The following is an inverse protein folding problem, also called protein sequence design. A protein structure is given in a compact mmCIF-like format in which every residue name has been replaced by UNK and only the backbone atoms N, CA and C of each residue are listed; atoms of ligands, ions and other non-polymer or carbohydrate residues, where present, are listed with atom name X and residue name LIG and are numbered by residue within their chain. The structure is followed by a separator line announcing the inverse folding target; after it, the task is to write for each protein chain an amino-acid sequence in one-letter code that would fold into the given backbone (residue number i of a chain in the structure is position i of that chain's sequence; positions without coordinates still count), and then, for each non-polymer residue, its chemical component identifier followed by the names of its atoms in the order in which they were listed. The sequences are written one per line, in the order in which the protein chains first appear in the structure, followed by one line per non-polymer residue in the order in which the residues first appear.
data_IF_802160420288
#
_entry.id   IF_802160420288
#
_cell.length_a   1.000
_cell.length_b   1.000
_cell.length_c   1.000
_cell.angle_alpha   90.00
_cell.angle_beta   90.00
_cell.angle_gamma   90.00
#
_symmetry.space_group_name_H-M   'P 1'
#
loop_
_entity.id
_entity.type
_entity.pdbx_description
1 polymer ?
#
# COMPACT_ATOMS: atom_id res chain seq x y z
N UNK A 1 11.89 -0.36 20.88
CA UNK A 1 13.06 0.61 19.89
C UNK A 1 12.52 1.81 19.89
N UNK A 2 13.34 2.67 19.60
CA UNK A 2 13.42 4.04 19.39
C UNK A 2 13.02 4.57 17.75
N UNK A 3 11.81 5.46 17.80
CA UNK A 3 11.11 5.73 16.43
C UNK A 3 11.67 6.92 16.34
N UNK A 4 12.04 6.90 14.91
CA UNK A 4 11.67 9.19 14.19
C UNK A 4 10.86 9.20 13.58
N UNK A 5 10.01 9.70 13.76
CA UNK A 5 8.67 10.44 12.47
C UNK A 5 9.19 11.16 11.70
N UNK A 6 8.67 11.32 10.22
CA UNK A 6 9.15 11.85 9.28
C UNK A 6 7.66 12.23 8.62
N UNK A 7 7.54 13.79 8.89
CA UNK A 7 5.70 13.95 8.44
C UNK A 7 4.87 13.41 9.56
N UNK A 8 4.25 14.42 9.81
CA UNK A 8 3.08 14.84 11.24
C UNK A 8 2.05 15.17 11.21
N UNK A 9 1.66 14.54 9.51
CA UNK A 9 0.09 14.98 9.69
C UNK A 9 -0.69 13.40 9.98
N UNK A 10 -2.20 13.30 9.55
CA UNK A 10 -3.25 12.19 9.81
C UNK A 10 -2.26 11.25 10.00
N UNK A 11 -1.15 10.68 9.30
CA UNK A 11 -0.74 9.31 9.27
C UNK A 11 0.11 8.95 10.38
N UNK A 12 1.20 10.30 10.33
CA UNK A 12 1.87 10.56 11.27
C UNK A 12 1.62 10.38 12.53
N UNK A 13 0.32 11.21 13.69
CA UNK A 13 -0.46 11.08 14.38
C UNK A 13 -0.94 9.76 14.82
N UNK A 14 -1.29 8.82 13.86
CA UNK A 14 -2.06 7.88 14.43
C UNK A 14 -1.18 6.69 14.00
N UNK A 15 0.04 6.39 13.38
CA UNK A 15 1.69 6.08 13.89
C UNK A 15 1.95 6.12 14.91
N UNK A 16 1.98 8.00 15.66
CA UNK A 16 2.56 7.49 16.95
C UNK A 16 2.05 7.20 17.83
N UNK A 17 0.72 6.51 17.89
CA UNK A 17 -0.54 6.59 19.08
C UNK A 17 -0.29 5.08 19.42
N UNK A 18 -0.14 4.51 18.00
CA UNK A 18 0.18 3.12 17.68
C UNK A 18 1.03 2.43 18.48
N UNK A 19 2.05 3.14 17.91
CA UNK A 19 3.98 2.80 18.11
C UNK A 19 4.22 3.05 19.80
N UNK A 20 3.25 3.96 20.57
CA UNK A 20 3.34 4.64 21.89
C UNK A 20 2.82 3.13 22.27
N UNK A 21 1.37 2.80 21.87
CA UNK A 21 0.62 1.78 22.88
C UNK A 21 1.29 0.38 22.59
N UNK A 22 2.27 0.36 21.77
CA UNK A 22 2.88 -1.14 21.35
C UNK A 22 4.27 -0.84 22.14
N UNK A 23 4.93 0.03 22.61
CA UNK A 23 5.66 -0.34 24.25
C UNK A 23 6.90 0.64 23.22
N UNK A 24 7.00 1.09 22.20
CA UNK A 24 8.56 2.10 21.21
C UNK A 24 8.25 3.56 22.09
N UNK A 25 9.35 3.56 21.94
CA UNK A 25 9.74 5.50 22.38
C UNK A 25 9.59 6.39 20.75
N UNK A 26 8.85 7.87 20.91
CA UNK A 26 9.16 8.03 19.91
C UNK A 26 10.14 9.40 20.08
N UNK A 27 11.13 9.26 19.68
CA UNK A 27 12.68 9.88 19.91
C UNK A 27 13.10 11.30 19.41
N UNK A 28 12.32 11.50 17.64
CA UNK A 28 11.98 12.43 17.13
C UNK A 28 11.02 12.78 16.29
N UNK A 29 10.48 14.37 15.80
CA UNK A 29 9.44 14.40 15.15
C UNK A 29 9.89 15.52 14.33
N UNK A 30 10.25 15.09 12.52
CA UNK A 30 10.13 16.27 11.59
C UNK A 30 9.30 16.11 10.94
N UNK A 31 9.43 17.70 10.88
CA UNK A 31 8.12 18.51 9.64
C UNK A 31 8.47 19.40 9.25
N UNK A 32 8.05 20.17 8.26
CA UNK A 32 8.57 21.04 7.37
C UNK A 32 9.05 22.26 8.31
N UNK A 33 8.84 22.59 9.27
CA UNK A 33 9.15 23.53 10.07
C UNK A 33 11.29 23.32 10.83
N UNK A 34 11.36 21.96 11.14
CA UNK A 34 11.79 21.55 11.24
C UNK A 34 13.31 20.69 10.82
N UNK A 35 13.38 21.05 9.46
CA UNK A 35 14.01 19.61 8.85
C UNK A 35 15.55 19.89 9.30
N UNK A 36 16.43 20.75 10.26
CA UNK A 36 17.11 20.75 10.72
C UNK A 36 17.57 19.32 11.69
N UNK A 37 16.54 18.87 12.38
CA UNK A 37 16.71 18.51 13.11
C UNK A 37 16.87 16.67 12.56
N UNK A 38 17.20 16.68 11.14
CA UNK A 38 17.95 15.46 10.99
C UNK A 38 19.38 15.31 11.45
N UNK A 39 19.98 16.37 11.54
CA UNK A 39 21.10 16.57 12.36
C UNK A 39 21.21 16.19 13.65
N UNK A 40 20.10 16.10 14.50
CA UNK A 40 20.10 15.69 15.84
C UNK A 40 20.72 14.28 16.56
N UNK A 41 21.11 14.77 17.60
CA UNK A 41 21.59 13.29 18.41
C UNK A 41 20.19 12.67 18.34
N UNK A 42 18.69 13.07 18.91
CA UNK A 42 17.98 12.85 19.19
C UNK A 42 17.50 11.75 17.91
N UNK A 43 17.74 12.62 16.63
CA UNK A 43 17.03 11.76 15.38
C UNK A 43 18.34 10.26 15.15
N UNK A 44 19.54 10.90 15.40
CA UNK A 44 20.50 9.63 14.87
C UNK A 44 20.41 8.45 16.49
N UNK A 45 19.85 8.77 17.12
CA UNK A 45 19.52 7.38 18.36
C UNK A 45 18.45 6.92 17.75
N UNK A 46 17.84 7.15 16.71
CA UNK A 46 16.44 6.05 16.18
C UNK A 46 16.96 4.94 15.55
N UNK A 47 16.30 3.76 16.38
CA UNK A 47 16.60 2.31 15.39
C UNK A 47 15.30 2.62 14.39
N UNK A 48 14.73 3.10 14.31
CA UNK A 48 13.81 3.42 12.42
C UNK A 48 13.55 4.58 12.18
N UNK A 49 13.31 5.21 11.05
CA UNK A 49 12.25 6.58 11.16
C UNK A 49 11.32 6.14 10.04
N UNK A 50 10.12 6.53 10.75
CA UNK A 50 8.78 6.29 9.80
C UNK A 50 8.62 7.63 8.59
N UNK A 51 8.57 7.37 7.58
CA UNK A 51 8.36 8.45 6.68
C UNK A 51 6.81 8.55 5.87
N UNK A 52 6.21 9.61 5.89
CA UNK A 52 5.03 9.67 5.07
C UNK A 52 4.46 10.85 5.43
N UNK A 53 4.90 11.42 3.86
CA UNK A 53 4.73 12.87 3.67
C UNK A 53 4.32 13.35 2.36
N UNK A 54 5.27 13.46 1.20
CA UNK A 54 5.10 13.38 -0.70
C UNK A 54 5.60 13.20 -1.54
N UNK A 55 5.38 13.10 -2.77
CA UNK A 55 6.28 12.95 -3.34
C UNK A 55 7.53 13.78 -3.91
N UNK A 56 7.58 15.28 -3.86
CA UNK A 56 8.26 16.19 -4.00
C UNK A 56 9.20 16.05 -2.73
N UNK A 57 9.18 15.80 -1.79
CA UNK A 57 10.30 15.96 -0.47
C UNK A 57 10.40 14.66 0.11
N UNK A 58 9.81 13.24 -0.22
CA UNK A 58 10.18 12.00 0.08
C UNK A 58 12.09 11.24 0.04
N UNK A 59 12.22 11.66 -1.40
CA UNK A 59 13.87 11.65 -1.75
C UNK A 59 14.72 12.01 -1.05
N UNK A 60 14.35 13.65 -0.85
CA UNK A 60 15.35 14.08 -0.05
C UNK A 60 15.29 13.93 1.70
N UNK A 61 14.57 13.53 2.07
CA UNK A 61 13.80 12.61 3.39
C UNK A 61 14.52 11.68 3.31
N UNK A 62 14.61 10.29 2.32
CA UNK A 62 15.48 9.18 2.53
C UNK A 62 16.64 9.60 2.85
N UNK A 63 17.57 10.51 1.88
CA UNK A 63 19.02 10.92 1.32
C UNK A 63 19.69 11.48 3.10
N UNK A 64 18.72 12.11 3.62
CA UNK A 64 19.10 13.28 4.65
C UNK A 64 18.97 11.55 5.98
N UNK A 65 18.02 10.75 6.17
CA UNK A 65 17.85 9.65 7.01
C UNK A 65 18.69 8.60 6.35
N UNK A 66 19.45 8.26 5.42
CA UNK A 66 20.58 7.62 4.88
C UNK A 66 22.22 7.67 5.74
N UNK A 67 21.97 9.38 5.46
CA UNK A 67 23.06 10.24 5.57
C UNK A 67 23.48 10.06 7.46
N UNK A 68 22.27 10.20 7.89
CA UNK A 68 22.12 10.00 9.76
C UNK A 68 22.51 8.50 10.00
N UNK A 69 22.34 7.51 9.35
CA UNK A 69 22.90 6.34 9.33
C UNK A 69 21.56 5.47 9.97
N UNK A 70 20.41 6.07 9.90
CA UNK A 70 19.09 5.57 10.27
C UNK A 70 18.03 4.98 9.33
N UNK A 71 17.81 3.71 9.58
CA UNK A 71 17.09 2.86 8.55
C UNK A 71 15.50 3.38 8.62
N UNK A 72 14.93 3.17 7.31
CA UNK A 72 13.90 3.72 6.78
C UNK A 72 12.74 2.73 6.61
N UNK A 73 11.45 3.35 7.28
CA UNK A 73 10.15 3.06 6.44
C UNK A 73 9.78 4.07 6.08
N UNK A 74 9.04 3.70 4.64
CA UNK A 74 8.25 4.94 3.93
C UNK A 74 7.18 4.42 3.33
N UNK A 75 6.33 5.48 3.48
CA UNK A 75 4.69 4.79 2.05
C UNK A 75 4.24 5.87 1.80
N UNK A 76 5.61 6.97 1.54
CA UNK A 76 5.71 8.05 0.27
C UNK A 76 5.23 7.89 -1.04
N UNK A 77 4.88 7.91 -2.17
CA UNK A 77 4.71 7.39 -3.63
C UNK A 77 4.96 8.45 -4.36
N UNK A 78 5.34 8.40 -5.69
CA UNK A 78 5.51 9.01 -6.92
C UNK A 78 6.94 9.68 -7.08
N UNK A 79 7.96 8.88 -6.73
CA UNK A 79 9.48 9.04 -6.34
C UNK A 79 9.92 7.70 -7.04
N UNK A 80 9.38 7.07 -7.59
CA UNK A 80 10.34 5.59 -7.93
C UNK A 80 10.61 5.65 -9.48
N UNK A 81 9.81 6.29 -10.12
CA UNK A 81 9.98 6.32 -11.54
C UNK A 81 10.97 7.47 -11.89
N UNK A 82 11.86 8.46 -10.83
CA UNK A 82 13.10 8.80 -11.10
C UNK A 82 13.89 9.00 -9.81
N UNK A 83 14.06 8.42 -9.36
CA UNK A 83 14.74 7.66 -8.23
C UNK A 83 14.85 6.12 -7.66
N UNK A 84 13.95 5.46 -8.17
CA UNK A 84 13.57 4.15 -7.62
C UNK A 84 15.13 3.07 -7.97
N UNK A 85 15.85 3.56 -8.55
CA UNK A 85 16.90 2.57 -9.12
C UNK A 85 17.95 2.95 -8.41
N UNK A 86 18.18 4.17 -7.96
CA UNK A 86 19.32 4.98 -7.42
C UNK A 86 18.80 4.39 -5.50
N UNK A 87 18.05 4.38 -5.03
CA UNK A 87 17.70 3.81 -4.05
C UNK A 87 17.64 2.68 -3.53
N UNK A 88 17.08 1.87 -4.79
CA UNK A 88 17.02 0.54 -4.62
C UNK A 88 19.20 0.17 -4.61
N UNK A 89 19.47 0.62 -5.00
CA UNK A 89 20.79 -0.03 -5.13
C UNK A 89 21.71 0.60 -4.06
N UNK A 90 21.25 2.16 -3.76
CA UNK A 90 21.86 2.18 -1.99
C UNK A 90 21.37 1.41 -1.32
N UNK A 91 20.24 0.71 -1.24
CA UNK A 91 20.10 -0.63 -0.03
C UNK A 91 20.78 -1.72 -0.31
N UNK A 92 20.38 -2.63 -1.64
CA UNK A 92 21.23 -3.40 -2.21
C UNK A 92 23.21 -3.94 -1.86
N UNK A 93 23.52 -2.60 -2.35
CA UNK A 93 25.34 -2.47 -2.49
C UNK A 93 25.70 -1.34 -1.39
N UNK A 94 24.67 -0.13 -0.71
CA UNK A 94 25.61 0.66 -0.01
C UNK A 94 24.88 0.92 1.18
N UNK A 95 24.71 -0.51 1.82
CA UNK A 95 24.50 -0.81 2.85
C UNK A 95 23.13 0.05 4.14
N UNK A 96 22.40 0.53 2.99
CA UNK A 96 21.16 1.11 3.57
C UNK A 96 20.48 0.17 3.34
N UNK A 97 19.16 1.04 4.40
CA UNK A 97 17.92 -0.16 4.55
C UNK A 97 16.43 1.08 4.03
N UNK A 98 15.97 0.24 3.55
CA UNK A 98 14.66 1.29 3.16
C UNK A 98 13.56 -0.25 3.38
N UNK A 99 12.43 0.11 3.96
CA UNK A 99 10.74 -1.06 4.12
C UNK A 99 10.19 -0.21 3.34
N UNK A 100 10.04 -0.26 1.81
CA UNK A 100 8.74 0.62 1.16
C UNK A 100 8.10 0.39 0.60
N UNK A 101 6.52 0.50 0.79
CA UNK A 101 4.89 0.24 0.18
C UNK A 101 4.46 1.74 0.10
N UNK A 102 3.71 1.14 -0.98
CA UNK A 102 2.36 2.02 -1.70
C UNK A 102 1.21 1.97 -0.44
N UNK A 103 0.87 1.24 0.29
CA UNK A 103 -0.18 0.42 1.08
C UNK A 103 0.76 -0.62 1.78
N UNK A 104 0.77 0.15 3.02
CA UNK A 104 0.59 -0.44 4.34
C UNK A 104 -0.49 -1.45 5.06
N UNK A 105 -2.13 -1.43 4.75
CA UNK A 105 -2.22 -1.92 5.16
C UNK A 105 -2.74 -3.68 5.17
N UNK A 106 -2.52 -3.96 6.36
CA UNK A 106 -2.67 -5.60 6.98
C UNK A 106 -3.39 -5.97 6.12
N UNK A 107 -4.92 -5.91 6.32
CA UNK A 107 -5.77 -6.17 5.74
C UNK A 107 -5.83 -6.28 4.50
N UNK A 108 -5.24 -5.41 3.58
CA UNK A 108 -4.80 -5.52 1.93
C UNK A 108 -3.88 -6.74 1.78
N UNK A 109 -3.15 -6.78 2.58
CA UNK A 109 -1.76 -7.52 2.04
C UNK A 109 -2.26 -8.55 2.24
N UNK A 110 -2.88 -9.34 3.57
CA UNK A 110 -3.83 -10.74 3.68
C UNK A 110 -4.55 -10.83 2.30
N UNK A 111 -5.47 -9.83 2.41
CA UNK A 111 -6.34 -9.81 0.95
C UNK A 111 -6.00 -10.31 -0.12
N UNK A 112 -5.12 -9.63 -0.87
CA UNK A 112 -4.43 -9.48 -1.50
C UNK A 112 -3.84 -11.29 -1.58
N UNK A 113 -2.99 -11.72 -0.80
CA UNK A 113 -2.21 -13.42 -0.59
C UNK A 113 -3.45 -13.89 -1.03
N UNK A 114 -4.65 -14.21 -0.36
CA UNK A 114 -6.14 -14.64 -0.50
C UNK A 114 -6.51 -14.42 -2.26
N UNK A 115 -6.70 -13.23 -2.41
CA UNK A 115 -7.04 -13.22 -3.65
C UNK A 115 -6.14 -14.00 -4.90
N UNK A 116 -4.89 -14.03 -4.66
CA UNK A 116 -3.92 -14.87 -5.49
C UNK A 116 -4.06 -16.02 -5.72
N UNK A 117 -4.04 -16.60 -3.96
CA UNK A 117 -4.74 -18.20 -4.06
C UNK A 117 -5.52 -18.68 -4.53
N UNK A 118 -6.96 -17.67 -4.33
CA UNK A 118 -8.08 -17.82 -4.64
C UNK A 118 -7.99 -17.74 -6.32
N UNK A 119 -7.40 -16.93 -6.95
CA UNK A 119 -7.11 -17.10 -8.51
C UNK A 119 -6.30 -18.49 -8.80
N UNK A 120 -5.03 -19.15 -8.27
CA UNK A 120 -4.97 -19.62 -8.70
C UNK A 120 -5.67 -20.99 -8.49
N UNK A 121 -6.62 -21.02 -7.67
CA UNK A 121 -7.36 -22.23 -7.59
C UNK A 121 -8.26 -22.35 -8.95
N UNK A 122 -8.87 -20.92 -8.69
CA UNK A 122 -9.99 -21.06 -10.04
C UNK A 122 -9.44 -20.81 -11.43
N UNK A 123 -8.46 -21.23 -12.23
CA UNK A 123 -7.56 -21.16 -13.03
C UNK A 123 -8.59 -22.61 -13.51
N UNK A 124 -8.79 -23.65 -12.47
CA UNK A 124 -8.91 -24.88 -12.89
C UNK A 124 -10.35 -25.53 -13.12
N UNK A 125 -11.20 -24.03 -12.99
CA UNK A 125 -13.05 -23.90 -13.19
C UNK A 125 -13.41 -22.69 -14.12
N UNK A 126 -12.82 -22.87 -15.49
CA UNK A 126 -13.22 -22.13 -16.49
C UNK A 126 -14.73 -21.68 -16.72
N UNK A 127 -15.46 -22.47 -15.65
CA UNK A 127 -16.74 -21.62 -15.87
C UNK A 127 -17.60 -20.60 -14.75
N UNK A 128 -16.07 -20.28 -14.15
CA UNK A 128 -16.57 -19.35 -13.07
C UNK A 128 -16.01 -18.16 -13.69
N UNK A 129 -16.94 -16.92 -14.12
CA UNK A 129 -16.20 -15.74 -14.53
C UNK A 129 -16.02 -14.61 -13.45
N UNK A 130 -14.45 -14.04 -13.80
CA UNK A 130 -14.12 -13.14 -12.53
C UNK A 130 -15.08 -11.86 -13.14
N UNK A 131 -14.94 -10.66 -11.86
CA UNK A 131 -14.67 -9.48 -11.53
C UNK A 131 -14.76 -8.65 -10.54
N UNK A 132 -14.31 -7.48 -11.12
CA UNK A 132 -13.91 -6.65 -9.49
C UNK A 132 -14.81 -5.38 -9.31
N UNK A 133 -15.08 -4.88 -8.18
CA UNK A 133 -15.54 -3.66 -7.80
C UNK A 133 -15.03 -3.25 -6.86
N UNK A 134 -14.17 -1.90 -6.79
CA UNK A 134 -13.53 -0.97 -5.39
C UNK A 134 -14.81 0.52 -5.27
N UNK A 135 -14.89 0.74 -3.84
CA UNK A 135 -15.43 1.95 -3.58
C UNK A 135 -14.57 2.52 -2.87
N UNK A 136 -14.77 3.78 -3.31
CA UNK A 136 -14.07 4.84 -2.13
C UNK A 136 -14.97 5.92 -1.98
N UNK A 137 -14.33 7.10 -1.17
CA UNK A 137 -14.84 8.60 -1.26
C UNK A 137 -15.28 9.59 -2.66
N UNK A 138 -16.11 10.10 -2.57
CA UNK A 138 -16.50 11.05 -3.52
C UNK A 138 -15.42 11.98 -4.32
N UNK A 139 -14.10 12.39 -3.46
CA UNK A 139 -12.75 13.42 -3.70
C UNK A 139 -11.50 12.68 -4.02
N UNK A 140 -11.92 11.17 -4.10
CA UNK A 140 -10.88 10.32 -5.04
C UNK A 140 -10.71 10.41 -6.63
N UNK A 141 -9.95 10.92 -7.12
CA UNK A 141 -9.85 11.09 -8.12
C UNK A 141 -9.37 10.23 -9.21
N UNK A 142 -8.70 9.20 -8.49
CA UNK A 142 -7.76 7.92 -9.70
C UNK A 142 -9.19 6.92 -9.79
N UNK A 143 -9.68 6.75 -11.03
CA UNK A 143 -10.26 5.34 -11.02
C UNK A 143 -9.89 4.20 -12.39
N UNK A 144 -9.57 3.22 -11.76
CA UNK A 144 -9.36 2.33 -11.00
C UNK A 144 -8.39 2.71 -9.94
N UNK A 145 -8.96 2.44 -8.38
CA UNK A 145 -7.79 2.67 -7.24
C UNK A 145 -6.48 2.24 -7.70
N UNK A 146 -5.39 2.72 -7.13
CA UNK A 146 -4.12 1.70 -7.49
C UNK A 146 -3.91 0.42 -6.60
N UNK A 147 -4.53 0.50 -5.66
CA UNK A 147 -4.98 -0.89 -4.91
C UNK A 147 -5.62 -1.49 -5.55
N UNK A 148 -6.55 -1.19 -6.32
CA UNK A 148 -7.63 -2.14 -7.40
C UNK A 148 -6.41 -3.08 -8.69
N UNK A 149 -6.12 -2.20 -8.73
CA UNK A 149 -5.12 -2.34 -9.88
C UNK A 149 -3.98 -3.69 -9.38
N UNK A 150 -3.52 -3.49 -8.29
CA UNK A 150 -2.20 -4.06 -7.95
C UNK A 150 -3.26 -5.41 -7.84
N UNK A 151 -4.36 -5.56 -7.05
CA UNK A 151 -5.28 -6.71 -7.14
C UNK A 151 -5.32 -7.57 -7.75
N UNK A 152 -5.85 -6.38 -9.19
CA UNK A 152 -6.44 -7.55 -10.72
C UNK A 152 -4.85 -7.99 -11.29
N UNK A 153 -3.87 -7.10 -11.33
CA UNK A 153 -2.71 -7.78 -11.37
C UNK A 153 -2.19 -8.97 -10.65
N UNK A 154 -2.84 -9.00 -9.62
CA UNK A 154 -2.56 -10.36 -8.53
C UNK A 154 -3.19 -11.58 -9.27
N UNK A 155 -4.48 -11.35 -10.06
CA UNK A 155 -5.50 -12.27 -10.48
C UNK A 155 -4.59 -12.38 -11.71
N UNK A 156 -4.44 -11.63 -12.75
CA UNK A 156 -3.65 -11.61 -13.82
C UNK A 156 -2.12 -12.68 -13.86
N UNK A 157 -1.97 -12.35 -12.70
CA UNK A 157 -0.70 -13.51 -12.17
C UNK A 157 -1.14 -14.88 -11.89
N UNK A 158 -2.20 -15.02 -11.89
CA UNK A 158 -2.45 -16.62 -11.23
C UNK A 158 -3.67 -17.34 -12.41
N UNK A 159 -4.40 -16.37 -13.30
CA UNK A 159 -5.36 -16.98 -14.11
C UNK A 159 -5.47 -16.69 -15.17
N UNK A 160 -4.36 -17.80 -15.85
CA UNK A 160 -4.20 -17.86 -17.38
C UNK A 160 -5.20 -17.38 -18.49
N UNK A 161 -6.57 -17.46 -18.18
CA UNK A 161 -7.60 -17.21 -18.99
C UNK A 161 -7.76 -15.54 -19.01
N UNK A 162 -7.18 -14.96 -18.19
CA UNK A 162 -7.06 -13.60 -18.00
C UNK A 162 -5.90 -13.11 -18.77
N UNK A 163 -5.66 -11.92 -19.99
CA UNK A 163 -4.91 -11.45 -19.93
C UNK A 163 -4.15 -9.97 -19.64
N UNK A 164 -5.24 -9.34 -18.99
CA UNK A 164 -5.39 -7.71 -18.99
C UNK A 164 -6.68 -7.29 -17.79
N UNK A 165 -6.41 -6.34 -17.34
CA UNK A 165 -7.48 -5.57 -16.69
C UNK A 165 -7.89 -4.45 -17.98
N UNK A 166 -9.62 -4.35 -17.81
CA UNK A 166 -9.88 -3.33 -18.47
C UNK A 166 -10.34 -2.57 -17.26
N UNK A 167 -10.97 -0.89 -17.92
CA UNK A 167 -11.79 -0.28 -17.10
C UNK A 167 -12.88 -0.48 -17.46
N UNK A 168 -13.92 -0.97 -15.97
CA UNK A 168 -15.49 -1.30 -16.20
C UNK A 168 -16.17 -0.35 -16.18
N UNK A 169 -17.11 -0.15 -15.60
CA UNK A 169 -18.30 1.01 -15.13
C UNK A 169 -17.47 1.57 -14.03
N UNK A 170 -17.63 3.56 -13.96
CA UNK A 170 -17.79 4.40 -12.97
C UNK A 170 -18.72 4.78 -12.40
N UNK A 171 -19.20 4.49 -11.18
CA UNK A 171 -20.47 5.09 -10.76
C UNK A 171 -20.46 6.47 -9.58
N UNK A 172 -20.33 7.39 -10.49
CA UNK A 172 -20.55 8.57 -9.91
C UNK A 172 -21.12 9.72 -8.87
N UNK A 173 -20.45 9.79 -7.91
CA UNK A 173 -21.54 10.58 -6.51
C UNK A 173 -23.56 10.45 -6.81
N UNK A 174 -23.28 11.29 -7.56
CA UNK A 174 -24.89 11.54 -8.48
C UNK A 174 -25.37 10.39 -8.59
N UNK A 175 -24.67 8.93 -8.90
CA UNK A 175 -25.67 7.84 -9.42
C UNK A 175 -24.81 7.55 -10.71
N UNK A 176 -24.89 8.76 -11.62
CA UNK A 176 -24.35 8.94 -12.92
C UNK A 176 -23.60 7.66 -13.26
N UNK A 177 -23.95 6.45 -14.14
CA UNK A 177 -22.98 5.11 -14.07
C UNK A 177 -22.24 5.71 -16.27
N UNK A 178 -21.01 5.58 -16.08
CA UNK A 178 -20.52 5.45 -17.60
C UNK A 178 -19.44 4.35 -17.70
N UNK A 179 -19.15 4.20 -18.47
CA UNK A 179 -18.74 2.59 -19.22
C UNK A 179 -18.97 1.34 -19.45
N UNK A 180 -18.68 -0.07 -19.17
CA UNK A 180 -19.08 -0.97 -19.31
C UNK A 180 -18.59 -1.94 -18.72
N UNK A 181 -19.38 -3.19 -18.66
CA UNK A 181 -18.87 -3.91 -18.09
C UNK A 181 -18.58 -4.93 -19.24
N UNK A 182 -19.31 -5.06 -19.95
CA UNK A 182 -18.92 -5.65 -21.91
C UNK A 182 -17.26 -5.47 -22.04
N UNK A 183 -16.59 -6.83 -22.22
CA UNK A 183 -15.19 -7.14 -22.36
C UNK A 183 -15.31 -8.65 -22.67
N UNK A 184 -13.91 -8.39 -24.12
CA UNK A 184 -13.42 -9.77 -24.12
C UNK A 184 -13.13 -11.28 -22.94
N UNK A 185 -13.31 -12.28 -23.55
CA UNK A 185 -13.57 -13.09 -22.17
C UNK A 185 -11.94 -13.36 -21.78
N UNK A 186 -11.19 -12.68 -22.43
CA UNK A 186 -9.83 -13.03 -21.66
C UNK A 186 -9.34 -11.26 -21.17
N UNK A 187 -10.45 -10.43 -20.55
CA UNK A 187 -10.13 -9.04 -20.09
C UNK A 187 -10.69 -9.60 -18.50
N UNK A 188 -10.25 -8.89 -17.66
CA UNK A 188 -10.82 -8.25 -15.96
C UNK A 188 -11.04 -7.05 -16.02
N UNK A 189 -12.99 -6.95 -15.98
CA UNK A 189 -13.36 -6.01 -15.88
C UNK A 189 -13.39 -5.22 -14.67
N UNK A 190 -12.95 -4.02 -14.17
CA UNK A 190 -12.30 -3.51 -12.86
C UNK A 190 -13.00 -2.17 -12.89
N UNK A 191 -14.29 -2.25 -11.72
CA UNK A 191 -15.28 -1.19 -12.08
C UNK A 191 -15.30 -0.39 -10.65
N UNK A 192 -15.59 0.86 -10.96
CA UNK A 192 -15.15 1.97 -9.34
C UNK A 192 -16.30 2.27 -9.34
N UNK A 193 -16.62 2.72 -7.69
CA UNK A 193 -18.17 3.50 -7.29
C UNK A 193 -17.28 4.49 -6.38
N UNK A 194 -18.10 6.10 -6.64
CA UNK A 194 -17.81 6.87 -5.67
C UNK A 194 -18.48 7.36 -4.42
N UNK A 195 -18.88 6.93 -3.28
CA UNK A 195 -19.46 6.81 -2.29
C UNK A 195 -19.24 7.57 -0.90
N UNK A 196 -20.08 8.79 -0.86
CA UNK A 196 -19.70 9.55 1.02
C UNK A 196 -17.89 9.72 1.27
N UNK A 197 -17.94 9.15 2.08
CA UNK A 197 -16.48 9.22 2.74
C UNK A 197 -15.64 7.51 2.84
N UNK A 198 -16.35 6.67 2.26
CA UNK A 198 -15.92 5.25 2.28
C UNK A 198 -14.40 5.39 2.29
N UNK A 199 -13.60 4.73 3.04
CA UNK A 199 -11.79 5.15 3.14
C UNK A 199 -11.80 3.93 1.69
N UNK A 200 -11.59 2.86 1.73
CA UNK A 200 -11.78 2.02 0.54
C UNK A 200 -12.33 0.28 0.69
N UNK A 201 -13.49 0.12 -0.29
CA UNK A 201 -13.38 -1.29 -0.19
C UNK A 201 -12.99 -2.23 -1.28
N UNK A 202 -12.75 -3.16 -1.70
CA UNK A 202 -12.57 -3.76 -2.56
C UNK A 202 -13.60 -5.17 -2.82
N UNK A 203 -13.85 -5.44 -3.69
CA UNK A 203 -14.46 -6.47 -3.61
C UNK A 203 -13.81 -7.70 -5.27
N UNK A 204 -14.14 -8.45 -4.81
CA UNK A 204 -13.89 -9.93 -6.24
C UNK A 204 -14.64 -10.79 -5.92
N UNK A 205 -15.02 -10.81 -7.06
CA UNK A 205 -16.08 -12.23 -7.53
C UNK A 205 -16.36 -13.14 -8.90
N UNK A 206 -16.46 -14.32 -8.62
CA UNK A 206 -15.84 -15.25 -9.35
C UNK A 206 -17.61 -15.87 -9.77
N UNK A 207 -17.75 -15.64 -10.66
CA UNK A 207 -19.41 -16.14 -10.90
C UNK A 207 -19.83 -16.73 -11.95
N UNK A 208 -20.76 -18.17 -11.55
CA UNK A 208 -21.13 -19.17 -12.21
C UNK A 208 -22.48 -19.41 -12.70
N UNK A 209 -23.08 -20.25 -13.71
CA UNK A 209 -24.57 -20.35 -13.03
C UNK A 209 -24.86 -21.06 -11.90
N UNK A 210 -24.32 -21.60 -11.61
CA UNK A 210 -24.65 -22.47 -10.19
C UNK A 210 -24.91 -21.46 -9.08
N UNK A 211 -23.39 -20.74 -8.95
CA UNK A 211 -23.51 -19.52 -7.95
C UNK A 211 -22.13 -18.96 -7.84
N UNK A 212 -21.96 -18.52 -7.14
CA UNK A 212 -20.38 -17.19 -6.87
C UNK A 212 -20.21 -17.60 -5.46
N UNK A 213 -18.51 -16.97 -5.74
CA UNK A 213 -17.54 -16.76 -4.87
C UNK A 213 -17.37 -15.10 -4.81
N UNK A 214 -17.52 -14.82 -3.29
CA UNK A 214 -17.27 -12.86 -3.31
C UNK A 214 -16.28 -13.32 -2.31
N UNK A 215 -15.05 -12.41 -2.23
CA UNK A 215 -14.15 -11.85 -1.30
C UNK A 215 -13.73 -10.10 -1.25
N UNK A 216 -14.34 -9.79 -0.15
CA UNK A 216 -14.25 -8.66 0.32
C UNK A 216 -12.94 -7.92 1.35
N UNK A 217 -12.51 -6.81 1.02
CA UNK A 217 -12.06 -5.93 1.79
C UNK A 217 -12.39 -4.65 2.05
N UNK A 218 -13.10 -4.69 3.33
CA UNK A 218 -13.43 -2.99 3.55
C UNK A 218 -13.22 -2.73 5.10
N UNK A 219 -12.25 -1.51 4.37
CA UNK A 219 -11.29 -0.53 5.18
C UNK A 219 -12.39 0.75 6.23
N UNK A 220 -12.47 0.21 7.43
CA UNK A 220 -12.99 0.63 8.12
C UNK A 220 -12.34 2.21 8.95
N UNK A 221 -10.98 2.75 8.44
CA UNK A 221 -10.46 3.33 8.60
C UNK A 221 -9.08 3.69 8.66
N UNK A 222 -8.01 4.99 9.03
CA UNK A 222 -6.81 4.76 8.58
C UNK A 222 -5.18 3.69 9.68
N UNK A 223 -5.93 3.44 10.68
CA UNK A 223 -5.49 2.47 12.12
C UNK A 223 -4.76 1.34 11.65
N UNK A 224 -5.42 0.06 10.32
CA UNK A 224 -4.11 -0.46 10.01
C UNK A 224 -3.44 -0.14 8.90
N UNK A 225 -3.16 1.14 8.51
CA UNK A 225 -2.09 1.19 7.70
C UNK A 225 -1.04 2.07 8.50
N UNK A 226 -1.81 2.56 9.78
CA UNK A 226 -0.66 3.02 11.16
C UNK A 226 0.07 1.72 12.05
N UNK A 227 -0.59 1.10 12.02
CA UNK A 227 -0.53 -0.59 12.43
C UNK A 227 0.42 -1.41 11.38
N UNK A 228 0.53 -1.35 10.26
CA UNK A 228 1.42 -2.04 9.37
C UNK A 228 2.71 -1.26 9.11
N UNK A 229 2.58 0.03 9.26
CA UNK A 229 3.84 1.20 9.58
C UNK A 229 4.74 0.71 10.20
N UNK A 230 3.83 0.58 11.36
CA UNK A 230 4.70 -0.19 12.90
C UNK A 230 5.50 -1.18 13.06
N UNK A 231 4.43 -2.15 12.75
CA UNK A 231 5.16 -3.53 12.45
C UNK A 231 6.22 -3.53 11.10
N UNK A 232 6.03 -2.68 10.23
CA UNK A 232 7.09 -2.93 9.04
C UNK A 232 8.22 -2.10 9.57
N UNK A 233 8.57 -1.05 10.47
CA UNK A 233 10.10 -0.73 11.28
C UNK A 233 10.12 -1.74 12.39
N UNK A 234 9.13 -2.51 13.37
CA UNK A 234 10.04 -3.83 13.76
C UNK A 234 10.43 -4.57 13.05
N UNK A 235 9.87 -5.09 12.02
CA UNK A 235 10.63 -5.85 11.32
C UNK A 235 12.02 -5.12 10.51
N UNK A 236 11.66 -3.83 10.17
CA UNK A 236 13.36 -3.24 9.47
C UNK A 236 14.57 -2.81 10.96
N UNK A 237 14.16 -3.29 12.01
CA UNK A 237 15.11 -3.07 12.74
C UNK A 237 15.85 -4.43 13.08
N UNK A 238 15.44 -5.06 12.67
CA UNK A 238 16.33 -6.64 12.53
C UNK A 238 16.63 -6.85 10.96
N UNK A 239 16.11 -6.20 10.10
CA UNK A 239 16.34 -6.62 8.85
C UNK A 239 16.84 -5.46 8.08
N UNK A 240 17.88 -5.83 7.14
CA UNK A 240 18.87 -5.05 5.93
C UNK A 240 18.34 -5.18 4.42
N UNK A 241 18.38 -3.77 3.54
CA UNK A 241 18.31 -3.63 2.28
C UNK A 241 16.84 -3.24 1.93
N UNK A 242 16.81 -3.43 0.68
CA UNK A 242 15.46 -3.02 0.09
C UNK A 242 14.44 -3.63 0.52
N UNK A 243 13.09 -3.73 1.08
CA UNK A 243 12.71 -4.06 1.71
C UNK A 243 10.76 -4.05 1.55
N UNK A 244 9.70 -5.04 2.02
CA UNK A 244 8.48 -4.94 1.53
C UNK A 244 7.22 -5.54 2.35
N UNK A 245 5.59 -5.20 2.03
CA UNK A 245 5.56 -5.98 2.69
C UNK A 245 5.26 -7.43 2.27
N UNK A 246 5.75 -8.58 0.82
CA UNK A 246 6.13 -9.36 1.29
C UNK A 246 7.46 -10.13 2.07
N UNK A 247 8.17 -9.25 2.35
CA UNK A 247 9.05 -9.53 3.38
C UNK A 247 8.87 -9.80 4.82
N UNK A 248 7.52 -8.79 4.83
CA UNK A 248 7.35 -8.95 6.33
C UNK A 248 6.38 -10.02 6.60
N UNK A 249 5.44 -10.52 5.40
CA UNK A 249 4.63 -11.50 5.35
C UNK A 249 5.28 -12.99 4.59
N UNK A 250 5.26 -13.66 4.92
CA UNK A 250 5.75 -15.05 4.23
C UNK A 250 4.45 -15.81 3.92
N UNK A 251 3.62 -15.28 3.35
CA UNK A 251 2.74 -15.82 2.17
C UNK A 251 2.91 -16.76 1.50
#
# INVERSE_FOLDING_TARGET
MKIALIGYGKMGKEIEKIAVARGHEIVSIIDVDNQQDFESEAFKSADVAIEFTNPHVAYQNYMKTFAAGVKLVSGSTGWLEEHGEEVKKLCTEGGQTLFWSSNFSLGVAVFSAVNKYLASIMNNFPGYEVSMVETHHVHKLDAPSGTAITLAEGILEKLERKSKWVMGTLTAPDGTVSGTTECEANELPVSSIREGEVPGIHAIRYDSEADSITITHDAKNRKGFALGAVLAAEYTANHEGFLGMNDLFQF
#
